data_IF_974079309171
#
_entry.id   IF_974079309171
#
_cell.length_a   1.000
_cell.length_b   1.000
_cell.length_c   1.000
_cell.angle_alpha   90.00
_cell.angle_beta   90.00
_cell.angle_gamma   90.00
#
_symmetry.space_group_name_H-M   'P 1'
#
loop_
_entity.id
_entity.type
_entity.pdbx_description
1 polymer ?
#
# COMPACT_ATOMS: atom_id res chain seq x y z
N UNK A 1 6.11 3.20 11.08
CA UNK A 1 4.97 2.84 9.91
C UNK A 1 5.53 3.60 8.84
N UNK A 2 5.85 2.49 7.91
CA UNK A 2 5.88 2.50 5.85
C UNK A 2 5.45 3.31 5.75
N UNK A 3 5.80 4.58 4.78
CA UNK A 3 5.21 5.90 4.25
C UNK A 3 4.79 4.65 2.84
N UNK A 4 3.08 5.37 2.55
CA UNK A 4 2.79 4.93 1.45
C UNK A 4 3.25 5.08 0.27
N UNK A 5 3.79 3.91 -0.56
CA UNK A 5 4.63 3.62 -2.09
C UNK A 5 3.30 4.07 -2.94
N UNK A 6 3.31 5.44 -3.13
CA UNK A 6 2.27 6.15 -3.84
C UNK A 6 2.84 6.07 -4.95
N UNK A 7 4.02 6.29 -5.76
CA UNK A 7 4.51 6.21 -7.03
C UNK A 7 5.82 5.45 -6.97
N UNK A 8 5.27 4.86 -8.75
CA UNK A 8 5.97 3.80 -9.32
C UNK A 8 7.50 4.37 -9.50
N UNK A 9 7.80 5.38 -9.40
CA UNK A 9 9.48 5.84 -9.29
C UNK A 9 10.19 5.77 -8.41
N UNK A 10 9.69 5.82 -7.25
CA UNK A 10 10.15 5.84 -5.57
C UNK A 10 10.12 4.16 -5.51
N UNK A 11 9.09 2.84 -5.51
CA UNK A 11 8.96 1.58 -5.59
C UNK A 11 10.51 1.13 -6.21
N UNK A 12 10.14 1.41 -7.58
CA UNK A 12 12.00 1.13 -8.78
C UNK A 12 13.45 1.71 -7.88
N UNK A 13 13.19 2.68 -7.24
CA UNK A 13 14.15 3.13 -6.53
C UNK A 13 14.65 2.29 -5.26
N UNK A 14 13.81 1.75 -4.34
CA UNK A 14 13.65 0.74 -3.32
C UNK A 14 13.79 -0.17 -3.87
N UNK A 15 13.46 -0.69 -4.94
CA UNK A 15 13.77 -2.65 -5.70
C UNK A 15 15.53 -2.25 -5.75
N UNK A 16 16.23 -1.47 -6.68
CA UNK A 16 17.36 -1.00 -7.09
C UNK A 16 18.22 -0.86 -5.66
N UNK A 17 17.64 -0.46 -4.67
CA UNK A 17 18.58 -0.12 -3.69
C UNK A 17 19.06 -1.42 -2.99
N UNK A 18 17.51 -2.28 -2.84
CA UNK A 18 17.89 -3.55 -1.93
C UNK A 18 18.52 -4.54 -2.66
N UNK A 19 18.38 -4.42 -3.84
CA UNK A 19 19.22 -5.05 -5.10
C UNK A 19 20.71 -4.84 -4.93
N UNK A 20 21.27 -3.45 -4.55
CA UNK A 20 22.16 -3.05 -4.32
C UNK A 20 22.84 -3.39 -3.26
N UNK A 21 22.25 -3.55 -1.96
CA UNK A 21 22.07 -4.07 -0.87
C UNK A 21 22.86 -5.58 -0.94
N UNK A 22 21.55 -6.22 -1.03
CA UNK A 22 21.86 -7.62 -1.21
C UNK A 22 23.40 -7.83 -1.76
N UNK A 23 23.40 -7.71 -3.05
CA UNK A 23 24.84 -7.79 -3.61
C UNK A 23 26.35 -7.44 -3.08
N UNK A 24 25.74 -6.24 -2.36
CA UNK A 24 27.12 -5.86 -2.02
C UNK A 24 27.82 -6.56 -0.68
N UNK A 25 26.85 -6.96 0.16
CA UNK A 25 26.62 -7.91 1.07
C UNK A 25 27.34 -9.31 0.73
N UNK A 26 26.17 -9.99 -0.58
CA UNK A 26 27.76 -11.35 -1.04
C UNK A 26 28.75 -10.80 -1.41
N UNK A 27 29.27 -9.97 -2.06
CA UNK A 27 30.78 -9.72 -2.34
C UNK A 27 31.08 -9.40 -1.41
N UNK A 28 31.16 -8.35 -0.09
CA UNK A 28 31.96 -8.61 1.04
C UNK A 28 32.04 -9.95 1.66
N UNK A 29 31.17 -10.76 1.78
CA UNK A 29 31.59 -12.01 2.68
C UNK A 29 32.03 -12.96 1.48
N UNK A 30 32.23 -12.79 0.24
CA UNK A 30 33.38 -13.32 -0.51
C UNK A 30 35.09 -13.01 -0.56
N UNK A 31 34.57 -11.35 -0.32
CA UNK A 31 36.19 -10.30 -0.34
C UNK A 31 37.26 -11.51 1.13
N UNK A 32 35.84 -11.38 2.48
CA UNK A 32 36.47 -11.83 3.39
C UNK A 32 37.96 -12.74 3.49
N UNK A 33 37.67 -13.78 2.49
CA UNK A 33 38.30 -14.95 2.89
C UNK A 33 39.83 -14.40 2.26
N UNK A 34 39.69 -13.74 1.17
CA UNK A 34 40.99 -13.24 0.52
C UNK A 34 41.81 -12.42 1.19
N UNK A 35 41.60 -12.35 2.36
CA UNK A 35 42.92 -11.46 3.60
C UNK A 35 43.97 -12.82 3.66
N UNK A 36 44.93 -12.55 2.98
CA UNK A 36 46.12 -13.23 2.98
C UNK A 36 46.71 -13.81 4.43
N UNK A 37 46.60 -12.68 5.64
CA UNK A 37 46.93 -13.20 6.96
C UNK A 37 46.69 -14.14 7.25
N UNK A 38 47.79 -15.08 7.69
CA UNK A 38 47.06 -16.33 8.93
C UNK A 38 47.11 -16.20 10.11
N UNK A 39 47.56 -15.08 10.95
CA UNK A 39 47.40 -14.97 12.66
C UNK A 39 46.21 -15.42 12.95
N UNK A 40 46.26 -15.88 14.44
CA UNK A 40 45.25 -15.91 15.01
C UNK A 40 43.86 -15.01 15.79
N UNK A 41 44.88 -13.95 15.60
CA UNK A 41 43.92 -12.43 15.92
C UNK A 41 42.82 -11.94 14.44
N UNK A 42 43.68 -11.74 13.53
CA UNK A 42 43.17 -12.04 12.05
C UNK A 42 42.41 -13.27 11.73
N UNK A 43 42.26 -14.27 12.14
CA UNK A 43 41.50 -15.46 11.81
C UNK A 43 40.19 -14.85 12.77
N UNK A 44 39.96 -14.46 14.33
CA UNK A 44 39.11 -14.70 14.67
C UNK A 44 38.53 -12.74 13.90
N UNK A 45 38.97 -12.08 13.71
CA UNK A 45 38.42 -10.79 13.45
C UNK A 45 37.58 -11.26 11.60
N UNK A 46 38.11 -11.92 11.03
CA UNK A 46 37.41 -12.71 9.43
C UNK A 46 36.34 -13.26 10.21
N UNK A 47 36.49 -14.38 11.03
CA UNK A 47 35.30 -15.04 11.61
C UNK A 47 34.06 -14.22 12.19
N UNK A 48 34.60 -13.12 12.72
CA UNK A 48 33.41 -11.97 13.11
C UNK A 48 32.78 -11.61 12.10
N UNK A 49 33.46 -10.90 11.40
CA UNK A 49 33.30 -10.08 9.95
C UNK A 49 32.34 -11.10 9.15
N UNK A 50 32.45 -12.41 9.00
CA UNK A 50 31.79 -13.27 8.31
C UNK A 50 30.50 -13.35 8.63
N UNK A 51 30.45 -13.86 10.09
CA UNK A 51 29.32 -13.45 11.11
C UNK A 51 28.16 -12.60 10.88
N UNK A 52 28.53 -11.15 10.72
CA UNK A 52 28.05 -10.48 10.60
C UNK A 52 27.75 -10.23 9.15
N UNK A 53 28.25 -10.17 8.18
CA UNK A 53 28.03 -10.22 6.58
C UNK A 53 27.11 -10.88 6.27
N UNK A 54 26.70 -12.17 7.37
CA UNK A 54 26.06 -13.08 6.72
C UNK A 54 24.43 -12.98 7.79
N UNK A 55 24.43 -11.90 8.52
CA UNK A 55 23.47 -11.42 9.61
C UNK A 55 23.02 -10.56 8.56
N UNK A 56 23.77 -10.02 8.07
CA UNK A 56 23.39 -8.42 7.15
C UNK A 56 22.50 -8.97 5.92
N UNK A 57 23.10 -9.67 4.93
CA UNK A 57 23.02 -10.44 3.99
C UNK A 57 21.55 -11.12 4.45
N UNK A 58 20.93 -12.28 5.53
CA UNK A 58 19.75 -12.58 5.27
C UNK A 58 18.95 -11.29 5.71
N UNK A 59 19.24 -10.59 6.42
CA UNK A 59 18.20 -9.24 6.59
C UNK A 59 18.05 -8.59 5.40
N UNK A 60 19.05 -8.31 4.00
CA UNK A 60 18.84 -7.88 3.12
C UNK A 60 17.93 -8.72 2.23
N UNK A 61 18.05 -9.95 2.65
CA UNK A 61 16.72 -11.28 1.76
C UNK A 61 15.57 -10.59 2.79
N UNK A 62 15.42 -10.58 4.12
CA UNK A 62 13.83 -10.26 5.13
C UNK A 62 13.48 -8.85 4.17
N UNK A 63 14.19 -7.76 3.86
CA UNK A 63 13.55 -7.03 3.59
C UNK A 63 12.96 -7.00 2.01
N UNK A 64 13.95 -7.76 1.29
CA UNK A 64 13.24 -7.78 -0.39
C UNK A 64 12.04 -8.83 -0.24
N UNK A 65 11.59 -9.99 0.73
CA UNK A 65 10.74 -10.56 0.65
C UNK A 65 9.49 -9.23 1.59
N UNK A 66 9.60 -8.49 2.57
CA UNK A 66 8.99 -7.55 2.85
C UNK A 66 8.51 -6.30 1.66
N UNK A 67 9.21 -6.03 1.02
CA UNK A 67 8.99 -5.80 -0.42
C UNK A 67 7.90 -6.18 -1.16
N UNK A 68 8.06 -7.73 -1.45
CA UNK A 68 7.43 -8.26 -2.38
C UNK A 68 5.98 -8.88 -1.98
N UNK A 69 6.26 -8.51 -0.89
CA UNK A 69 4.41 -8.88 -0.08
C UNK A 69 4.01 -7.52 0.11
N UNK A 70 4.47 -6.50 0.75
CA UNK A 70 3.67 -4.97 -0.01
C UNK A 70 3.35 -4.74 -1.40
N UNK A 71 4.24 -5.62 -2.12
CA UNK A 71 3.21 -5.31 -3.80
C UNK A 71 2.51 -6.52 -3.87
N UNK A 72 2.54 -6.84 -3.31
CA UNK A 72 1.23 -8.57 -3.18
C UNK A 72 0.23 -7.57 -2.78
N UNK A 73 -0.03 -7.17 -1.53
CA UNK A 73 -0.99 -6.52 -0.62
C UNK A 73 -1.59 -5.06 -1.92
N UNK A 74 -0.64 -4.66 -1.98
CA UNK A 74 -0.99 -3.32 -3.02
C UNK A 74 -1.89 -4.17 -4.18
N UNK A 75 -1.63 -5.75 -4.76
CA UNK A 75 -2.25 -5.81 -6.21
C UNK A 75 -3.65 -5.75 -5.79
N UNK A 76 -3.81 -6.83 -4.21
CA UNK A 76 -4.51 -8.21 -4.22
C UNK A 76 -5.72 -7.12 -3.12
N UNK A 77 -5.30 -5.65 -2.63
CA UNK A 77 -6.06 -4.90 -1.81
C UNK A 77 -6.54 -3.70 -2.94
N UNK A 78 -5.86 -3.51 -4.21
CA UNK A 78 -5.75 -2.08 -4.87
C UNK A 78 -5.58 -0.91 -3.89
N UNK A 79 -5.84 0.07 -5.01
CA UNK A 79 -5.94 1.61 -4.04
C UNK A 79 -7.19 1.44 -3.12
N UNK A 80 -7.61 1.25 -1.53
CA UNK A 80 -9.01 1.26 -0.80
C UNK A 80 -9.95 2.09 -1.87
N UNK A 81 -10.61 0.90 -2.32
CA UNK A 81 -11.83 2.15 -2.97
C UNK A 81 -12.45 3.24 -1.59
N UNK A 82 -11.81 3.97 -2.22
CA UNK A 82 -12.28 5.08 -0.78
C UNK A 82 -13.86 4.77 -0.81
N UNK A 83 -14.90 4.84 0.04
CA UNK A 83 -16.34 4.30 0.55
C UNK A 83 -16.88 5.31 -0.53
N UNK A 84 -17.06 4.78 -2.00
CA UNK A 84 -17.60 5.63 -2.64
C UNK A 84 -18.32 4.81 -4.06
N UNK A 85 -19.61 5.81 -3.34
CA UNK A 85 -20.55 4.84 -3.54
C UNK A 85 -20.70 3.53 -4.15
N UNK A 86 -20.60 3.14 -3.19
CA UNK A 86 -21.44 1.19 -3.26
C UNK A 86 -22.57 1.54 -3.66
N UNK A 87 -22.73 0.39 -4.59
CA UNK A 87 -23.83 0.45 -5.49
C UNK A 87 -25.40 0.32 -4.64
N UNK A 88 -25.33 0.39 -3.41
CA UNK A 88 -26.17 0.32 -2.27
C UNK A 88 -26.55 1.86 -1.88
N UNK A 89 -24.89 2.90 -1.85
CA UNK A 89 -25.57 4.24 -2.00
C UNK A 89 -25.94 4.90 -3.17
N UNK A 90 -25.80 4.32 -4.56
CA UNK A 90 -26.15 5.33 -5.43
C UNK A 90 -27.23 4.29 -5.56
N UNK A 91 -28.22 3.00 -4.55
CA UNK A 91 -29.54 2.91 -5.13
C UNK A 91 -30.25 3.90 -4.36
N UNK A 92 -29.81 4.16 -2.56
CA UNK A 92 -30.36 5.05 -1.53
C UNK A 92 -30.68 6.75 -2.23
N UNK A 93 -29.53 7.47 -2.77
CA UNK A 93 -29.83 8.28 -3.47
C UNK A 93 -30.55 8.96 -4.79
N UNK A 94 -30.52 7.50 -5.30
CA UNK A 94 -31.54 7.65 -6.20
C UNK A 94 -33.21 7.20 -6.21
N UNK A 95 -33.31 6.62 -5.22
CA UNK A 95 -34.36 6.11 -4.26
C UNK A 95 -34.52 7.45 -3.48
N UNK A 96 -33.92 8.24 -2.77
CA UNK A 96 -34.21 9.64 -2.17
C UNK A 96 -34.52 10.56 -3.17
N UNK A 97 -34.20 10.97 -4.08
CA UNK A 97 -34.78 11.55 -5.56
C UNK A 97 -36.37 11.33 -5.84
N UNK A 98 -36.38 10.33 -6.03
CA UNK A 98 -37.90 9.79 -6.37
C UNK A 98 -38.78 10.00 -5.32
N UNK A 99 -38.29 9.70 -3.93
CA UNK A 99 -39.31 10.49 -2.92
C UNK A 99 -38.83 11.71 -3.12
N UNK A 100 -38.56 12.69 -2.72
CA UNK A 100 -38.61 13.87 -3.10
C UNK A 100 -39.37 14.04 -4.16
N UNK A 101 -39.50 13.84 -5.45
CA UNK A 101 -40.26 14.39 -6.24
C UNK A 101 -41.66 14.33 -6.25
N UNK A 102 -41.59 12.55 -5.79
CA UNK A 102 -43.34 12.46 -5.48
C UNK A 102 -43.66 13.36 -4.26
N UNK A 103 -43.17 13.50 -2.93
CA UNK A 103 -43.14 14.41 -2.03
C UNK A 103 -43.77 16.23 -2.55
N UNK A 104 -42.65 16.25 -3.32
CA UNK A 104 -43.16 18.18 -4.39
C UNK A 104 -44.57 17.91 -4.87
N UNK A 105 -44.49 16.88 -5.84
CA UNK A 105 -45.81 16.92 -6.69
C UNK A 105 -47.08 16.79 -5.63
N UNK A 106 -47.35 15.77 -4.49
CA UNK A 106 -48.52 15.65 -3.57
C UNK A 106 -48.15 16.97 -2.87
N UNK A 107 -47.02 18.02 -2.04
CA UNK A 107 -47.25 19.26 -1.79
C UNK A 107 -47.92 20.23 -2.96
N UNK A 108 -47.41 20.16 -4.28
CA UNK A 108 -47.68 20.78 -4.86
C UNK A 108 -49.26 20.50 -5.02
N UNK A 109 -49.84 19.05 -5.68
CA UNK A 109 -51.15 19.00 -5.53
C UNK A 109 -52.45 19.33 -4.49
N UNK A 110 -51.52 19.38 -3.18
CA UNK A 110 -52.02 19.74 -2.08
C UNK A 110 -52.66 21.46 -2.12
N UNK A 111 -51.71 22.45 -2.69
CA UNK A 111 -52.28 23.61 -3.38
C UNK A 111 -52.99 24.08 -4.45
N UNK A 112 -53.45 22.98 -5.53
CA UNK A 112 -54.19 23.30 -6.40
C UNK A 112 -55.84 23.05 -5.65
N UNK A 113 -55.77 22.11 -4.87
CA UNK A 113 -56.99 21.31 -4.51
C UNK A 113 -58.01 22.49 -3.70
N UNK A 114 -56.84 23.16 -2.43
CA UNK A 114 -57.48 24.33 -1.78
C UNK A 114 -57.52 25.60 -2.29
N UNK A 115 -56.97 25.93 -3.52
CA UNK A 115 -57.50 26.97 -4.59
C UNK A 115 -59.38 27.58 -5.45
N UNK A 116 -59.34 25.20 -5.07
CA UNK A 116 -60.86 25.23 -5.83
C UNK A 116 -62.11 25.36 -5.14
N UNK A 117 -61.97 24.98 -4.12
CA UNK A 117 -63.26 24.79 -3.50
C UNK A 117 -63.79 26.09 -2.63
N UNK A 118 -63.24 27.50 -3.62
CA UNK A 118 -64.16 28.21 -2.88
C UNK A 118 -64.71 29.76 -4.29
N UNK A 119 -65.29 28.99 -4.72
CA UNK A 119 -66.55 29.62 -6.01
C UNK A 119 -67.37 28.42 -5.70
N UNK A 120 -68.51 28.29 -5.40
CA UNK A 120 -69.80 27.89 -5.14
C UNK A 120 -70.68 29.40 -4.10
#
# INVERSE_FOLDING_TARGET
>A
MAAPLRDTASLIKRIDALRGDFLARFQNLIAIPNVGAKDRNTSAIIQLQMQVETAALIKAGEDMQTLIRQLQEMWLFGQLKPAGESEAQKQADASAENVAGLLQQLSGGSHRTAINGHAE
#
